data_IF_090665777910
#
_entry.id   IF_090665777910
#
_cell.length_a   1.000
_cell.length_b   1.000
_cell.length_c   1.000
_cell.angle_alpha   90.00
_cell.angle_beta   90.00
_cell.angle_gamma   90.00
#
_symmetry.space_group_name_H-M   'P 1'
#
loop_
_entity.id
_entity.type
_entity.pdbx_description
1 polymer ?
#
# COMPACT_ATOMS: atom_id res chain seq x y z
N UNK A 1 -19.16 7.62 -2.28
CA UNK A 1 -18.17 7.16 -3.01
C UNK A 1 -17.80 5.76 -3.40
N UNK A 2 -18.40 4.89 -4.45
CA UNK A 2 -17.88 3.62 -4.14
C UNK A 2 -17.07 2.74 -4.93
N UNK A 3 -16.16 1.91 -4.54
CA UNK A 3 -15.05 1.61 -5.33
C UNK A 3 -14.93 0.51 -5.95
N UNK A 4 -14.70 -0.32 -6.46
CA UNK A 4 -14.74 -1.63 -6.59
C UNK A 4 -13.02 -2.36 -6.18
N UNK A 5 -12.96 -3.32 -5.28
CA UNK A 5 -11.50 -3.93 -5.07
C UNK A 5 -10.69 -3.56 -6.40
N UNK A 6 -10.87 -4.41 -7.12
CA UNK A 6 -10.19 -4.47 -8.24
C UNK A 6 -10.00 -3.00 -9.28
N UNK A 7 -10.45 -1.95 -8.94
CA UNK A 7 -10.22 -0.76 -9.83
C UNK A 7 -9.00 0.07 -8.11
N UNK A 8 -9.36 -0.45 -7.29
CA UNK A 8 -8.29 -0.01 -6.14
C UNK A 8 -6.75 -0.49 -6.68
N UNK A 9 -7.14 -1.85 -7.32
CA UNK A 9 -5.76 -2.73 -7.43
C UNK A 9 -5.04 -2.16 -8.72
N UNK A 10 -5.79 -1.30 -9.22
CA UNK A 10 -5.27 -0.48 -10.91
C UNK A 10 -4.48 0.45 -10.62
N UNK A 11 -4.70 1.56 -9.15
CA UNK A 11 -3.77 2.76 -8.88
C UNK A 11 -2.67 2.99 -8.13
N UNK A 12 -1.83 4.24 -8.83
CA UNK A 12 -0.72 3.72 -8.52
C UNK A 12 -0.50 4.85 -6.94
N UNK A 13 0.52 4.45 -6.01
CA UNK A 13 0.51 5.08 -5.27
C UNK A 13 1.34 6.43 -5.04
N UNK A 14 1.14 7.18 -4.35
CA UNK A 14 2.43 8.41 -4.60
C UNK A 14 2.12 9.07 -3.15
N UNK A 15 3.86 9.13 -2.36
CA UNK A 15 3.66 9.85 -1.32
C UNK A 15 3.82 11.16 -1.34
N UNK A 16 3.02 11.95 -0.12
CA UNK A 16 2.85 13.34 -0.80
C UNK A 16 3.90 14.31 -0.23
N UNK A 17 4.66 13.30 0.84
CA UNK A 17 5.43 14.29 1.27
C UNK A 17 6.79 14.35 0.43
N UNK A 18 7.29 13.80 -0.22
CA UNK A 18 8.07 13.70 -1.62
C UNK A 18 7.78 13.52 -3.21
N UNK A 19 6.90 13.56 -3.09
CA UNK A 19 6.35 13.27 -4.55
C UNK A 19 6.96 12.09 -4.74
N UNK A 20 7.24 10.97 -4.20
CA UNK A 20 7.98 9.36 -4.72
C UNK A 20 6.92 8.60 -5.55
N UNK A 21 6.55 8.12 -6.27
CA UNK A 21 5.93 7.39 -7.11
C UNK A 21 6.26 5.96 -6.19
N UNK A 22 5.33 5.11 -5.75
CA UNK A 22 5.77 3.76 -4.82
C UNK A 22 5.25 2.49 -5.31
N UNK A 23 4.71 2.43 -6.37
CA UNK A 23 4.18 1.50 -6.78
C UNK A 23 2.80 1.38 -6.94
N UNK A 24 1.96 0.36 -7.56
CA UNK A 24 0.91 -0.13 -7.54
C UNK A 24 0.35 -1.38 -6.40
N UNK A 25 -0.66 -0.33 -6.14
CA UNK A 25 -1.09 -1.62 -4.92
C UNK A 25 -1.28 -3.05 -5.71
N UNK A 26 -1.21 -3.88 -5.04
CA UNK A 26 -1.05 -5.59 -5.11
C UNK A 26 -1.85 -6.22 -4.24
N UNK A 27 -2.32 -5.23 -3.12
CA UNK A 27 -3.05 -6.21 -2.46
C UNK A 27 -4.09 -5.55 -0.96
N UNK A 28 -4.79 -6.26 -0.42
CA UNK A 28 -4.92 -5.10 0.69
C UNK A 28 -5.27 -6.02 1.79
N UNK A 29 -4.90 -5.30 3.16
CA UNK A 29 -5.39 -6.68 4.63
C UNK A 29 -6.88 -5.94 4.70
N UNK A 30 -7.50 -6.79 4.74
CA UNK A 30 -9.27 -6.75 5.20
C UNK A 30 -9.26 -7.14 6.99
N UNK A 31 -10.12 -6.51 7.98
CA UNK A 31 -10.26 -7.33 9.04
C UNK A 31 -11.61 -7.76 9.02
N UNK A 32 -11.41 -8.75 9.55
CA UNK A 32 -13.03 -9.35 9.62
C UNK A 32 -13.47 -9.56 10.99
N UNK A 33 -15.05 -9.95 10.84
CA UNK A 33 -16.01 -10.20 9.93
C UNK A 33 -16.21 -8.75 9.21
N UNK A 34 -16.01 -7.62 10.32
CA UNK A 34 -17.06 -6.52 9.79
C UNK A 34 -16.36 -6.17 8.09
N UNK A 35 -15.34 -6.25 7.56
CA UNK A 35 -14.74 -6.06 6.50
C UNK A 35 -14.44 -4.87 6.30
N UNK A 36 -13.35 -4.11 7.21
CA UNK A 36 -12.63 -2.97 7.15
C UNK A 36 -11.48 -3.17 6.51
N UNK A 37 -11.31 -2.21 5.90
CA UNK A 37 -9.69 -1.90 5.10
C UNK A 37 -8.48 -1.92 6.29
N UNK A 38 -8.01 -2.35 6.59
CA UNK A 38 -6.76 -1.80 7.44
C UNK A 38 -5.32 -1.14 6.50
N UNK A 39 -5.11 -1.90 5.36
CA UNK A 39 -3.77 -1.34 4.73
C UNK A 39 -3.97 -1.32 3.13
N UNK A 40 -3.03 -1.17 2.66
CA UNK A 40 -3.32 -1.61 1.05
C UNK A 40 -1.44 -1.98 1.50
N UNK A 41 -1.35 -2.64 0.10
CA UNK A 41 0.09 -3.23 0.06
C UNK A 41 0.68 -3.11 -1.10
N UNK A 42 1.81 -2.61 -1.61
CA UNK A 42 2.48 -2.26 -2.62
C UNK A 42 4.04 -3.32 -2.81
N UNK A 43 4.13 -3.84 -3.51
CA UNK A 43 4.87 -4.93 -3.76
C UNK A 43 6.76 -3.83 -3.68
N UNK A 44 7.77 -4.74 -2.61
CA UNK A 44 9.00 -3.75 -2.57
C UNK A 44 9.56 -3.74 -3.91
N UNK A 45 9.42 -5.10 -4.76
CA UNK A 45 10.17 -5.40 -6.11
C UNK A 45 10.23 -4.13 -7.05
N UNK A 46 9.41 -3.16 -6.69
CA UNK A 46 9.05 -1.68 -7.23
C UNK A 46 9.71 -0.41 -6.26
N UNK A 47 11.03 -0.48 -6.02
CA UNK A 47 12.10 -0.11 -5.62
C UNK A 47 13.15 0.39 -6.30
N UNK A 48 13.02 0.83 -7.20
CA UNK A 48 13.58 1.85 -7.74
C UNK A 48 14.62 2.95 -7.30
N UNK A 49 13.40 3.28 -6.06
CA UNK A 49 14.02 4.31 -5.26
C UNK A 49 14.94 3.61 -4.00
N UNK A 50 14.89 2.57 -3.96
CA UNK A 50 15.42 2.24 -2.61
C UNK A 50 14.55 2.01 -1.22
N UNK A 51 13.34 1.84 -2.01
CA UNK A 51 12.58 2.23 -0.44
C UNK A 51 12.55 0.73 0.37
N UNK A 52 12.30 0.11 -0.27
CA UNK A 52 12.27 -1.42 0.62
C UNK A 52 13.38 -3.09 -0.35
N UNK A 53 13.93 -3.41 0.46
CA UNK A 53 14.62 -4.75 0.11
C UNK A 53 13.68 -5.27 -0.91
N UNK A 54 13.87 -6.27 -1.67
CA UNK A 54 13.33 -6.57 -2.88
C UNK A 54 12.05 -7.77 -2.29
N UNK A 55 12.66 -8.46 -1.46
CA UNK A 55 11.13 -9.58 -0.80
C UNK A 55 11.01 -8.99 0.67
N UNK A 56 10.86 -7.82 0.82
CA UNK A 56 9.80 -6.99 1.16
C UNK A 56 8.79 -6.20 1.02
N UNK A 57 7.19 -5.99 1.21
CA UNK A 57 6.46 -5.30 0.58
C UNK A 57 6.22 -3.98 1.48
N UNK A 58 5.62 -3.30 0.94
CA UNK A 58 5.67 -1.61 1.68
C UNK A 58 4.01 -1.87 2.18
N UNK A 59 3.76 -1.50 3.33
CA UNK A 59 2.32 -2.05 3.95
C UNK A 59 2.43 -0.64 4.84
N UNK A 60 0.97 -0.25 4.09
CA UNK A 60 0.82 0.85 4.03
C UNK A 60 -0.83 1.29 4.68
N UNK A 61 -1.10 1.86 6.09
CA UNK A 61 -2.45 1.53 7.40
C UNK A 61 -3.25 2.46 6.50
N UNK A 62 -4.32 2.13 6.62
CA UNK A 62 -5.72 2.83 5.96
C UNK A 62 -5.50 4.32 6.63
N UNK A 63 -5.29 4.42 7.50
CA UNK A 63 -5.23 6.33 8.02
C UNK A 63 -4.10 6.86 7.82
N UNK A 64 -3.50 6.30 6.80
CA UNK A 64 -2.36 6.95 6.03
C UNK A 64 -2.72 7.51 4.55
N UNK A 65 -3.67 7.06 4.45
CA UNK A 65 -4.13 7.31 2.88
C UNK A 65 -4.87 9.04 3.26
N UNK A 66 -4.21 9.77 1.75
CA UNK A 66 -4.79 11.11 2.29
C UNK A 66 -5.68 11.55 1.03
N UNK A 67 -5.96 10.65 0.12
CA UNK A 67 -6.87 11.49 -0.94
C UNK A 67 -6.87 9.90 -2.17
N UNK A 68 -7.82 9.23 -2.04
CA UNK A 68 -8.05 8.60 -3.96
C UNK A 68 -8.63 8.96 -4.66
N UNK A 69 -8.17 9.05 -5.55
CA UNK A 69 -8.54 9.50 -7.25
C UNK A 69 -8.72 8.57 -8.25
N UNK A 70 -8.89 8.96 -9.51
CA UNK A 70 -9.27 7.88 -9.86
C UNK A 70 -8.43 7.30 -10.56
N UNK A 71 -7.29 7.48 -10.81
CA UNK A 71 -5.78 6.91 -11.17
C UNK A 71 -4.63 6.31 -9.95
N UNK A 72 -4.52 7.35 -9.04
CA UNK A 72 -3.77 7.12 -8.29
C UNK A 72 -4.32 7.47 -6.59
N UNK A 73 -3.38 7.35 -5.52
CA UNK A 73 -3.93 7.30 -4.01
C UNK A 73 -2.76 8.00 -3.49
N UNK A 74 -2.84 9.07 -2.91
CA UNK A 74 -2.43 10.00 -2.24
C UNK A 74 -1.70 9.45 -0.72
N UNK A 75 -0.53 9.10 -0.22
CA UNK A 75 -0.85 8.52 1.15
C UNK A 75 0.55 9.56 1.71
N UNK A 76 0.45 9.78 3.18
CA UNK A 76 1.43 10.46 4.10
C UNK A 76 2.30 9.21 4.68
N UNK A 77 3.41 8.85 4.45
CA UNK A 77 4.45 8.12 4.84
C UNK A 77 5.78 8.16 5.07
N UNK A 78 6.38 7.30 5.94
CA UNK A 78 8.11 7.23 5.84
C UNK A 78 7.79 5.92 5.26
N UNK A 79 8.21 5.51 4.18
CA UNK A 79 8.25 4.03 3.27
C UNK A 79 9.45 2.94 4.00
N UNK A 80 10.31 3.82 4.50
CA UNK A 80 11.15 2.83 5.34
C UNK A 80 10.86 2.82 6.52
N UNK A 81 9.69 2.95 7.22
CA UNK A 81 8.65 2.59 8.50
C UNK A 81 7.83 1.43 8.08
N UNK A 82 7.23 1.54 6.79
CA UNK A 82 6.09 0.92 6.46
C UNK A 82 7.00 -0.43 5.73
N UNK A 83 8.52 -0.83 5.60
CA UNK A 83 8.60 -1.95 4.58
C UNK A 83 8.44 -3.11 5.91
N UNK A 84 7.48 -4.47 5.21
CA UNK A 84 7.58 -5.58 6.11
C UNK A 84 7.85 -6.60 4.96
N UNK A 85 8.62 -7.49 5.57
CA UNK A 85 9.18 -8.70 4.55
C UNK A 85 7.62 -9.49 4.69
N UNK A 86 7.66 -10.01 3.49
CA UNK A 86 6.65 -10.60 2.59
C UNK A 86 6.42 -12.10 3.10
N UNK A 87 7.32 -12.86 3.96
CA UNK A 87 6.58 -13.73 4.65
C UNK A 87 5.48 -13.64 5.70
N UNK A 88 5.59 -12.30 6.65
CA UNK A 88 4.89 -12.05 7.64
C UNK A 88 3.37 -11.87 7.33
N UNK A 89 3.19 -11.40 5.62
CA UNK A 89 1.79 -11.17 5.41
C UNK A 89 0.98 -12.11 5.11
N UNK A 90 1.14 -13.56 5.19
CA UNK A 90 0.86 -14.49 4.63
C UNK A 90 0.85 -15.96 6.31
N UNK A 91 1.43 -15.21 7.45
CA UNK A 91 0.70 -15.65 8.47
C UNK A 91 -0.08 -15.20 9.43
N UNK A 92 -1.23 -15.75 9.78
CA UNK A 92 -2.27 -15.50 10.65
C UNK A 92 -1.57 -15.34 11.79
N UNK A 93 -2.63 -14.41 12.51
CA UNK A 93 -1.90 -14.26 13.84
C UNK A 93 -3.13 -14.51 15.03
#
# INVERSE_FOLDING_TARGET
MVCKFSELLCKEVICICDGRRLGFVSDCRIELPEGHILAIVVPGRCRAFGLCPPKDDLVIPWRCIKRIGPDIILVDIKPDECCVPRSRLFFPL
#
